data_IF_177083024298
#
_entry.id   IF_177083024298
#
_cell.length_a   1.000
_cell.length_b   1.000
_cell.length_c   1.000
_cell.angle_alpha   90.00
_cell.angle_beta   90.00
_cell.angle_gamma   90.00
#
_symmetry.space_group_name_H-M   'P 1'
#
loop_
_entity.id
_entity.type
_entity.pdbx_description
1 polymer ?
#
# COMPACT_ATOMS: atom_id res chain seq x y z
N UNK A 1 32.24 3.29 11.22
CA UNK A 1 32.17 1.38 9.96
C UNK A 1 30.95 1.30 11.07
N UNK A 2 30.64 0.97 12.22
CA UNK A 2 29.42 0.55 12.50
C UNK A 2 28.54 1.45 12.22
N UNK A 3 28.43 2.98 12.17
CA UNK A 3 27.39 3.42 11.57
C UNK A 3 26.97 3.37 10.34
N UNK A 4 28.47 3.50 9.65
CA UNK A 4 27.95 3.22 7.94
C UNK A 4 26.81 2.18 8.17
N UNK A 5 27.67 0.67 8.40
CA UNK A 5 27.00 -0.55 7.92
C UNK A 5 25.84 -0.85 8.68
N UNK A 6 25.05 0.21 9.66
CA UNK A 6 23.38 0.15 10.01
C UNK A 6 22.44 1.06 8.70
N UNK A 7 23.22 2.01 8.30
CA UNK A 7 22.83 2.94 6.95
C UNK A 7 22.68 2.24 6.06
N UNK A 8 23.80 1.20 5.81
CA UNK A 8 23.33 0.53 4.65
C UNK A 8 22.05 -0.55 4.88
N UNK A 9 21.98 -1.36 6.04
CA UNK A 9 21.17 -2.38 6.35
C UNK A 9 19.62 -1.78 5.94
N UNK A 10 19.34 0.21 6.32
CA UNK A 10 18.44 0.84 6.40
C UNK A 10 18.25 1.01 4.78
N UNK A 11 18.50 1.23 4.27
CA UNK A 11 18.67 1.60 2.76
C UNK A 11 18.45 0.40 2.27
N UNK A 12 18.87 -0.83 2.05
CA UNK A 12 18.44 -1.93 1.85
C UNK A 12 17.11 -2.52 1.97
N UNK A 13 16.84 -2.21 3.13
CA UNK A 13 15.56 -2.43 3.82
C UNK A 13 14.21 -1.53 3.45
N UNK A 14 14.48 -0.01 3.18
CA UNK A 14 13.96 0.37 2.24
C UNK A 14 13.01 0.38 1.07
N UNK A 15 14.67 -0.31 0.27
CA UNK A 15 14.22 -0.63 -1.09
C UNK A 15 13.45 -2.33 -1.11
N UNK A 16 13.83 -3.35 -0.14
CA UNK A 16 12.80 -4.17 -0.33
C UNK A 16 11.39 -3.80 -0.20
N UNK A 17 11.09 -2.84 0.90
CA UNK A 17 10.00 -2.55 1.42
C UNK A 17 9.02 -1.67 0.08
N UNK A 18 9.83 -0.99 -0.50
CA UNK A 18 9.15 -0.18 -1.55
C UNK A 18 9.22 -1.13 -2.79
N UNK A 19 9.58 -2.08 -3.10
CA UNK A 19 9.60 -3.18 -4.41
C UNK A 19 8.40 -3.96 -3.81
N UNK A 20 8.17 -4.01 -2.75
CA UNK A 20 6.78 -5.11 -2.33
C UNK A 20 5.92 -4.46 -2.70
N UNK A 21 5.90 -2.73 -2.30
CA UNK A 21 4.95 -1.86 -2.58
C UNK A 21 4.40 -1.93 -4.24
N UNK A 22 5.19 -2.14 -4.54
CA UNK A 22 5.58 -1.61 -6.58
C UNK A 22 4.77 -2.49 -6.57
N UNK A 23 5.43 -4.23 -6.12
CA UNK A 23 4.81 -5.17 -6.53
C UNK A 23 3.05 -5.17 -6.32
N UNK A 24 2.35 -5.20 -5.02
CA UNK A 24 1.37 -4.69 -5.06
C UNK A 24 0.58 -3.77 -5.67
N UNK A 25 1.45 -2.66 -6.23
CA UNK A 25 0.54 -1.81 -7.07
C UNK A 25 0.39 -2.14 -8.34
N UNK A 26 1.35 -3.25 -9.01
CA UNK A 26 1.18 -3.78 -10.27
C UNK A 26 -0.34 -4.41 -10.28
N UNK A 27 0.06 -5.37 -9.37
CA UNK A 27 -1.69 -6.36 -9.23
C UNK A 27 -2.86 -5.71 -8.85
N UNK A 28 -2.70 -4.58 -8.66
CA UNK A 28 -4.13 -3.96 -8.20
C UNK A 28 -4.23 -3.33 -9.72
N UNK A 29 -3.26 -2.86 -10.58
CA UNK A 29 -3.31 -2.12 -11.24
C UNK A 29 -4.05 -3.22 -12.85
N UNK A 30 -3.73 -4.09 -12.12
CA UNK A 30 -4.40 -5.54 -13.02
C UNK A 30 -5.45 -6.11 -12.41
N UNK A 31 -5.92 -5.88 -11.36
CA UNK A 31 -7.45 -6.74 -10.64
C UNK A 31 -6.60 -8.30 -10.45
N UNK A 32 -5.31 -8.27 -10.02
CA UNK A 32 -4.68 -9.62 -9.72
C UNK A 32 -4.86 -9.94 -8.51
N UNK A 33 -6.24 -10.24 -7.72
CA UNK A 33 -6.56 -10.50 -6.23
C UNK A 33 -5.72 -11.84 -5.47
N UNK A 34 -5.21 -12.33 -6.85
CA UNK A 34 -4.00 -13.82 -6.19
C UNK A 34 -2.71 -13.64 -5.53
N UNK A 35 -2.78 -12.20 -6.37
CA UNK A 35 -0.71 -11.15 -6.88
C UNK A 35 -1.41 -10.81 -5.12
N UNK A 36 -2.47 -10.12 -5.38
CA UNK A 36 -2.31 -8.81 -4.19
C UNK A 36 -2.27 -9.99 -2.40
N UNK A 37 -2.81 -10.58 -2.88
CA UNK A 37 -3.52 -11.67 -1.29
C UNK A 37 -2.05 -12.57 -0.62
N UNK A 38 -1.21 -12.60 -2.01
CA UNK A 38 0.28 -12.92 -1.41
C UNK A 38 1.44 -11.90 -1.15
N UNK A 39 0.33 -10.62 -0.58
CA UNK A 39 1.76 -9.88 -0.44
C UNK A 39 1.00 -9.45 1.32
N UNK A 40 -0.21 -9.97 1.26
CA UNK A 40 -0.45 -9.43 2.60
C UNK A 40 -0.36 -10.88 3.46
N UNK A 41 -0.51 -10.18 4.82
CA UNK A 41 -0.42 -11.25 5.89
C UNK A 41 -1.87 -10.88 6.88
N UNK A 42 -2.27 -12.17 6.58
CA UNK A 42 -4.05 -11.68 7.34
C UNK A 42 -3.68 -12.46 8.96
N UNK A 43 -4.51 -11.93 9.50
CA UNK A 43 -5.64 -10.96 9.61
C UNK A 43 -4.84 -9.40 9.63
N UNK A 44 -5.75 -8.89 7.83
CA UNK A 44 -4.94 -7.60 7.57
C UNK A 44 -5.88 -6.28 8.66
N UNK A 45 -5.27 -5.66 9.38
CA UNK A 45 -5.67 -4.25 10.00
C UNK A 45 -6.37 -3.22 8.94
N UNK A 46 -7.64 -2.95 8.77
CA UNK A 46 -7.94 -1.72 8.04
C UNK A 46 -8.73 -0.51 9.17
N UNK A 47 -8.07 0.87 8.96
CA UNK A 47 -8.30 1.70 9.55
C UNK A 47 -8.89 2.69 8.58
N UNK A 48 -10.10 3.03 8.91
CA UNK A 48 -10.65 3.68 8.03
C UNK A 48 -12.25 4.33 8.65
N UNK A 49 -12.69 5.86 8.51
CA UNK A 49 -13.62 6.33 8.91
C UNK A 49 -14.03 6.32 10.59
N UNK A 50 -12.72 6.41 11.05
CA UNK A 50 -12.42 5.98 12.65
C UNK A 50 -12.81 4.97 13.60
N UNK A 51 -12.85 3.79 12.43
CA UNK A 51 -12.93 2.90 13.30
C UNK A 51 -11.33 1.56 12.84
N UNK A 52 -10.90 1.06 13.49
CA UNK A 52 -10.36 -0.36 12.72
C UNK A 52 -11.03 -1.86 13.10
N UNK A 53 -10.58 -2.35 11.96
CA UNK A 53 -11.66 -3.84 12.00
C UNK A 53 -9.99 -4.91 11.51
N UNK A 54 -10.08 -6.11 11.94
CA UNK A 54 -9.59 -7.25 11.79
C UNK A 54 -10.03 -7.87 10.63
N UNK A 55 -9.20 -7.72 9.06
CA UNK A 55 -10.25 -8.27 8.41
C UNK A 55 -8.93 -9.77 7.68
N UNK A 56 -9.68 -10.77 7.17
CA UNK A 56 -9.54 -11.75 6.63
C UNK A 56 -9.56 -11.98 5.52
N UNK A 57 -10.04 -11.23 4.47
CA UNK A 57 -9.63 -10.60 2.70
C UNK A 57 -9.57 -9.40 2.97
N UNK A 58 -8.76 -8.73 1.80
CA UNK A 58 -8.25 -7.47 1.45
C UNK A 58 -9.52 -6.73 1.00
N UNK A 59 -9.55 -5.23 2.03
CA UNK A 59 -10.33 -4.65 1.88
C UNK A 59 -11.17 -3.83 0.49
N UNK A 60 -10.18 -3.81 -0.36
CA UNK A 60 -10.53 -2.74 -1.22
C UNK A 60 -10.38 -3.58 -2.99
N UNK A 61 -10.86 -3.79 -3.40
CA UNK A 61 -10.85 -4.59 -4.99
C UNK A 61 -11.11 -3.62 -5.87
N UNK A 62 -10.02 -3.64 -7.02
CA UNK A 62 -9.56 -3.10 -7.91
C UNK A 62 -11.48 -3.23 -8.66
N UNK A 63 -11.90 -4.11 -9.05
CA UNK A 63 -12.77 -4.35 -9.65
C UNK A 63 -14.18 -3.12 -9.66
N UNK A 64 -14.47 -3.32 -7.78
CA UNK A 64 -15.33 -2.36 -7.17
C UNK A 64 -15.04 -1.29 -7.40
N UNK A 65 -13.93 -0.90 -7.58
CA UNK A 65 -13.20 0.23 -7.47
C UNK A 65 -13.87 1.17 -9.20
N UNK A 66 -13.75 0.32 -9.90
CA UNK A 66 -13.84 0.41 -11.41
C UNK A 66 -15.49 0.91 -11.75
N UNK A 67 -16.35 -0.32 -11.06
CA UNK A 67 -17.73 -0.44 -10.67
C UNK A 67 -18.59 0.27 -10.52
N UNK A 68 -17.97 0.83 -9.07
CA UNK A 68 -18.48 1.60 -8.00
C UNK A 68 -18.51 3.60 -8.34
N UNK A 69 -17.34 3.72 -8.48
CA UNK A 69 -16.62 5.16 -8.47
C UNK A 69 -16.49 4.80 -9.78
N UNK A 70 -16.47 4.72 -10.77
CA UNK A 70 -16.09 4.47 -12.52
C UNK A 70 -14.25 5.23 -12.49
N UNK A 71 -13.50 4.47 -11.16
CA UNK A 71 -12.04 4.97 -11.65
C UNK A 71 -11.46 3.91 -12.51
N UNK A 72 -10.35 4.91 -13.05
CA UNK A 72 -9.71 4.60 -14.46
C UNK A 72 -8.34 4.55 -14.24
N UNK A 73 -7.47 5.93 -13.45
CA UNK A 73 -7.07 5.73 -13.09
C UNK A 73 -6.66 6.66 -12.19
N UNK A 74 -5.33 6.66 -11.99
CA UNK A 74 -4.65 7.54 -10.59
C UNK A 74 -2.96 8.18 -11.02
N UNK A 75 -3.52 9.40 -10.76
CA UNK A 75 -2.74 10.58 -11.16
C UNK A 75 -1.75 11.20 -10.22
N UNK A 76 -0.63 11.93 -10.21
CA UNK A 76 -0.30 13.01 -9.65
C UNK A 76 -0.16 11.75 -8.04
N UNK A 77 0.14 10.98 -8.07
CA UNK A 77 0.97 10.07 -7.21
C UNK A 77 2.34 10.35 -6.65
N UNK A 78 2.40 10.01 -5.14
CA UNK A 78 4.03 10.33 -4.46
C UNK A 78 3.99 9.28 -3.71
N UNK A 79 5.26 8.74 -3.39
CA UNK A 79 5.27 7.11 -2.25
C UNK A 79 6.68 7.40 -1.95
N UNK A 80 6.19 7.28 -0.37
CA UNK A 80 7.66 7.56 0.22
C UNK A 80 7.39 6.41 1.56
N UNK A 81 8.65 5.69 1.64
CA UNK A 81 9.08 4.90 2.94
C UNK A 81 9.32 5.28 3.89
N UNK A 82 8.55 5.72 4.80
CA UNK A 82 8.61 6.09 5.82
C UNK A 82 8.87 5.54 7.03
N UNK A 83 10.35 5.29 7.84
CA UNK A 83 10.88 4.53 8.51
C UNK A 83 10.94 2.98 8.07
N UNK A 84 12.12 2.00 7.94
CA UNK A 84 12.08 0.40 8.29
C UNK A 84 13.36 0.43 8.83
N UNK A 85 13.46 -0.93 9.42
CA UNK A 85 14.26 -1.70 10.06
C UNK A 85 14.00 -3.19 9.38
N UNK A 86 14.60 -4.12 10.52
CA UNK A 86 14.82 -5.22 9.41
C UNK A 86 13.69 -6.29 9.86
N UNK A 87 12.62 -5.95 10.54
CA UNK A 87 11.00 -6.07 10.78
C UNK A 87 10.16 -6.08 10.22
N UNK A 88 10.42 -4.30 10.28
CA UNK A 88 8.76 -3.44 9.80
C UNK A 88 9.31 -2.19 9.12
N UNK A 89 8.27 -2.17 8.37
CA UNK A 89 8.38 -0.99 7.21
C UNK A 89 7.20 -0.09 7.03
N UNK A 90 7.60 1.27 7.09
CA UNK A 90 5.59 2.12 6.95
C UNK A 90 6.10 2.77 5.19
N UNK A 91 5.02 2.77 4.80
CA UNK A 91 5.05 3.17 3.30
C UNK A 91 4.28 4.47 3.14
N UNK A 92 3.62 5.42 2.74
CA UNK A 92 2.70 6.63 2.47
C UNK A 92 2.77 6.88 0.69
N UNK A 93 1.50 6.44 0.85
CA UNK A 93 0.89 6.92 -0.77
C UNK A 93 0.30 7.89 -0.67
N UNK A 94 0.15 9.00 -2.02
CA UNK A 94 -0.67 10.04 -2.37
C UNK A 94 -1.00 9.71 -3.99
N UNK A 95 -2.19 10.09 -3.57
CA UNK A 95 -3.05 10.52 -5.00
C UNK A 95 -4.19 10.64 -5.68
N UNK A 96 -4.18 10.86 -7.02
CA UNK A 96 -5.73 11.52 -7.39
C UNK A 96 -6.58 10.53 -7.80
N UNK A 97 -7.49 10.22 -7.80
CA UNK A 97 -8.44 8.93 -8.69
C UNK A 97 -8.81 9.99 -10.02
N UNK A 98 -9.23 9.49 -11.23
CA UNK A 98 -10.03 10.14 -11.80
C UNK A 98 -10.48 9.33 -12.65
N UNK A 99 -12.02 9.40 -13.34
CA UNK A 99 -12.34 8.62 -14.75
C UNK A 99 -11.65 9.37 -15.75
N UNK A 100 -12.45 8.44 -16.73
CA UNK A 100 -11.80 7.87 -18.18
C UNK A 100 -11.91 9.58 -18.83
N UNK A 101 -13.24 10.42 -18.72
CA UNK A 101 -13.44 11.54 -18.80
C UNK A 101 -12.40 12.90 -18.19
N UNK A 102 -11.23 12.04 -17.03
CA UNK A 102 -10.43 13.28 -16.65
C UNK A 102 -11.35 13.85 -14.90
N UNK A 103 -12.75 13.61 -14.65
CA UNK A 103 -12.93 14.26 -13.66
C UNK A 103 -12.55 13.58 -12.41
N UNK A 104 -12.05 14.37 -11.23
CA UNK A 104 -11.79 13.89 -10.44
C UNK A 104 -12.38 12.88 -8.90
N UNK A 105 -12.73 11.96 -8.89
CA UNK A 105 -13.02 11.08 -8.18
C UNK A 105 -13.12 11.42 -6.59
N UNK A 106 -11.33 11.67 -6.37
CA UNK A 106 -10.71 11.63 -4.85
C UNK A 106 -9.93 11.72 -4.55
N UNK A 107 -9.48 12.48 -3.60
CA UNK A 107 -7.91 12.49 -3.66
C UNK A 107 -7.58 11.95 -2.14
N UNK A 108 -6.50 11.20 -2.03
CA UNK A 108 -6.35 10.11 -0.78
C UNK A 108 -4.77 10.37 -0.29
N UNK A 109 -4.98 9.77 0.23
CA UNK A 109 -3.04 9.52 1.03
C UNK A 109 -3.86 8.07 2.33
N UNK A 110 -2.52 7.58 1.72
CA UNK A 110 -2.58 6.01 2.38
C UNK A 110 -1.18 5.95 3.26
N UNK A 111 -1.54 5.18 4.68
CA UNK A 111 -0.62 4.16 5.14
C UNK A 111 -0.77 3.13 5.11
N UNK A 112 0.56 2.30 4.73
CA UNK A 112 0.59 1.14 4.94
C UNK A 112 1.33 0.60 5.74
N UNK A 113 1.65 -0.28 6.46
CA UNK A 113 2.44 -1.05 7.32
C UNK A 113 2.69 -3.08 6.92
N UNK A 114 4.34 -2.85 6.87
CA UNK A 114 4.63 -4.16 5.99
C UNK A 114 5.83 -4.96 7.21
N UNK A 115 5.65 -5.90 6.99
CA UNK A 115 6.61 -6.64 7.92
C UNK A 115 7.18 -7.86 7.60
N UNK A 116 8.18 -8.38 7.72
CA UNK A 116 8.93 -9.17 7.08
C UNK A 116 8.64 -10.16 7.68
N UNK A 117 8.25 -11.50 6.48
CA UNK A 117 8.44 -12.53 6.80
C UNK A 117 9.32 -13.55 6.13
N UNK A 118 8.97 -14.60 6.33
CA UNK A 118 9.81 -15.73 6.11
C UNK A 118 9.78 -15.84 4.54
N UNK A 119 8.30 -15.00 3.90
CA UNK A 119 8.03 -15.36 2.41
C UNK A 119 8.47 -13.67 2.30
N UNK A 120 8.96 -13.19 2.28
CA UNK A 120 9.09 -11.81 2.13
C UNK A 120 8.73 -10.31 2.94
N UNK A 121 8.38 -9.59 2.35
CA UNK A 121 7.87 -8.54 3.24
C UNK A 121 6.48 -8.42 2.62
N UNK A 122 5.44 -7.99 3.94
CA UNK A 122 3.99 -8.40 3.74
C UNK A 122 3.57 -7.40 4.15
N UNK A 123 2.42 -7.22 3.72
CA UNK A 123 1.18 -5.97 4.29
C UNK A 123 0.50 -5.95 5.04
N UNK A 124 0.18 -5.44 6.70
CA UNK A 124 -0.52 -6.21 7.81
C UNK A 124 -1.60 -5.04 8.57
N UNK A 125 -1.38 -3.87 7.70
CA UNK A 125 -2.20 -2.55 8.02
C UNK A 125 -2.70 -1.73 6.76
N UNK A 126 -3.48 -1.50 6.62
CA UNK A 126 -3.94 -0.05 6.04
C UNK A 126 -4.49 1.01 6.51
N UNK A 127 -3.84 1.85 6.18
CA UNK A 127 -4.76 3.40 6.68
C UNK A 127 -5.29 4.29 5.74
N UNK A 128 -6.27 4.42 5.50
CA UNK A 128 -6.29 5.53 4.42
C UNK A 128 -7.21 6.90 5.08
N UNK A 129 -7.07 7.85 3.89
CA UNK A 129 -7.88 9.16 4.55
C UNK A 129 -7.83 9.77 2.69
N UNK A 130 -9.36 10.44 2.52
CA UNK A 130 -9.74 10.64 1.93
C UNK A 130 -10.00 12.01 2.02
N UNK A 131 -9.03 12.87 0.96
CA UNK A 131 -8.96 14.74 1.18
C UNK A 131 -10.12 15.20 0.97
N UNK A 132 -10.77 16.19 1.76
CA UNK A 132 -11.93 16.99 1.81
C UNK A 132 -11.95 18.05 0.21
#
# INVERSE_FOLDING_TARGET
KYRHRLIIMSENNEKEVLKAYEKYLAYFLDNDMNGINSLVKFPITYIADGESKSLDAFPVTPKEMMENKQWDTTIDTETYVHGTNSTKGHVISSGTRIRKDKSVIEKYTVFYAFTKTDNGWKMYAISDVILD
#
